data_IF_774956687750
#
_entry.id   IF_774956687750
#
_cell.length_a   1.000
_cell.length_b   1.000
_cell.length_c   1.000
_cell.angle_alpha   90.00
_cell.angle_beta   90.00
_cell.angle_gamma   90.00
#
_symmetry.space_group_name_H-M   'P 1'
#
loop_
_entity.id
_entity.type
_entity.pdbx_description
1 polymer ?
#
# COMPACT_ATOMS: atom_id res chain seq x y z
N UNK A 1 3.78 12.09 19.86
CA UNK A 1 2.99 11.39 18.40
C UNK A 1 3.71 10.53 17.62
N UNK A 2 2.99 9.43 17.23
CA UNK A 2 3.90 8.42 16.12
C UNK A 2 4.62 9.05 14.90
N UNK A 3 5.38 9.82 14.72
CA UNK A 3 5.57 10.76 13.30
C UNK A 3 5.54 10.07 12.09
N UNK A 4 6.24 8.94 12.12
CA UNK A 4 6.43 7.82 11.03
C UNK A 4 5.99 6.38 11.63
N UNK A 5 5.44 5.12 10.67
CA UNK A 5 6.23 3.83 10.93
C UNK A 5 7.63 3.55 10.97
N UNK A 6 7.88 2.59 11.51
CA UNK A 6 9.14 2.30 10.91
C UNK A 6 9.25 1.24 9.56
N UNK A 7 8.27 0.84 9.39
CA UNK A 7 7.68 0.12 7.90
C UNK A 7 8.05 0.99 7.00
N UNK A 8 7.42 2.15 7.26
CA UNK A 8 7.25 3.82 5.96
C UNK A 8 8.90 4.07 6.21
N UNK A 9 9.84 4.32 7.18
CA UNK A 9 10.83 4.73 6.98
C UNK A 9 11.97 3.55 6.08
N UNK A 10 11.44 2.41 6.60
CA UNK A 10 12.26 1.06 5.36
C UNK A 10 11.69 1.59 4.07
N UNK A 11 10.74 1.36 3.65
CA UNK A 11 9.72 1.80 2.30
C UNK A 11 10.85 2.82 1.73
N UNK A 12 10.98 4.19 2.19
CA UNK A 12 11.31 5.64 2.35
C UNK A 12 12.80 4.72 1.62
N UNK A 13 13.64 4.14 2.40
CA UNK A 13 14.72 3.88 2.32
C UNK A 13 15.04 3.21 0.52
N UNK A 14 14.31 2.10 0.58
CA UNK A 14 14.74 1.15 -0.67
C UNK A 14 13.93 2.00 -1.42
N UNK A 15 12.70 2.75 -1.46
CA UNK A 15 12.32 3.19 -2.55
C UNK A 15 13.77 4.25 -3.85
N UNK A 16 14.19 5.13 -2.22
CA UNK A 16 15.11 6.10 -2.63
C UNK A 16 16.07 5.53 -3.34
N UNK A 17 16.87 4.21 -2.67
CA UNK A 17 17.69 3.45 -3.72
C UNK A 17 17.48 2.91 -5.00
N UNK A 18 16.36 2.54 -5.38
CA UNK A 18 15.35 2.36 -6.83
C UNK A 18 15.96 3.61 -7.45
N UNK A 19 15.18 4.89 -7.19
CA UNK A 19 15.67 5.83 -7.72
C UNK A 19 16.90 6.19 -7.75
N UNK A 20 18.27 6.26 -6.95
CA UNK A 20 19.27 6.51 -7.18
C UNK A 20 20.07 5.57 -8.21
N UNK A 21 19.73 4.29 -7.89
CA UNK A 21 20.40 3.51 -9.10
C UNK A 21 19.55 3.47 -10.51
N UNK A 22 18.27 4.20 -10.59
CA UNK A 22 17.84 4.39 -11.81
C UNK A 22 18.39 5.66 -12.39
N UNK A 23 18.65 6.63 -11.46
CA UNK A 23 19.15 7.84 -12.08
C UNK A 23 20.86 7.73 -12.40
N UNK A 24 21.54 6.47 -11.52
CA UNK A 24 22.87 6.67 -11.91
C UNK A 24 22.96 5.59 -14.23
N UNK A 25 22.05 5.05 -14.06
CA UNK A 25 21.93 3.88 -15.18
C UNK A 25 21.91 4.91 -16.39
N UNK A 26 20.73 5.93 -15.85
CA UNK A 26 20.15 7.23 -16.65
C UNK A 26 21.20 8.27 -17.21
N UNK A 27 22.54 8.02 -16.05
CA UNK A 27 24.21 8.60 -16.48
C UNK A 27 24.80 7.87 -17.15
N UNK A 28 24.96 6.51 -16.98
CA UNK A 28 25.62 5.52 -17.15
C UNK A 28 26.15 5.46 -18.95
N UNK A 29 24.68 5.05 -19.18
CA UNK A 29 23.80 4.34 -20.06
C UNK A 29 23.92 5.28 -21.49
N UNK A 30 23.92 6.49 -21.72
CA UNK A 30 24.40 7.66 -22.60
C UNK A 30 25.83 7.80 -22.65
N UNK A 31 26.19 8.25 -21.52
CA UNK A 31 27.86 8.48 -21.48
C UNK A 31 28.54 7.25 -22.83
N UNK A 32 28.27 5.48 -21.83
CA UNK A 32 28.23 4.31 -23.08
C UNK A 32 28.18 4.15 -24.64
N UNK A 33 27.18 5.05 -25.02
CA UNK A 33 26.83 5.11 -26.05
C UNK A 33 27.55 6.84 -26.83
N UNK A 34 27.54 7.34 -25.91
CA UNK A 34 28.87 8.25 -26.68
C UNK A 34 30.22 8.01 -26.72
N UNK A 35 30.99 6.79 -25.99
CA UNK A 35 31.82 6.27 -25.76
C UNK A 35 32.15 5.19 -26.77
N UNK A 36 31.07 4.20 -27.29
CA UNK A 36 30.95 3.65 -28.76
C UNK A 36 30.69 4.23 -29.88
N UNK A 37 30.50 5.73 -30.04
CA UNK A 37 30.32 6.10 -31.55
C UNK A 37 31.66 6.73 -31.35
N UNK A 38 32.21 7.51 -30.13
CA UNK A 38 33.56 7.84 -30.07
C UNK A 38 34.86 6.85 -30.73
N UNK A 39 34.58 5.63 -29.93
CA UNK A 39 35.57 4.36 -30.94
C UNK A 39 35.50 4.10 -32.16
N UNK A 40 33.91 4.17 -32.83
CA UNK A 40 33.97 3.65 -33.72
C UNK A 40 34.24 4.79 -34.94
N UNK A 41 33.98 6.25 -34.36
CA UNK A 41 34.72 7.57 -35.24
C UNK A 41 36.40 7.71 -34.96
N UNK A 42 36.76 6.75 -34.30
CA UNK A 42 38.76 6.97 -33.61
C UNK A 42 38.96 8.38 -33.43
N UNK A 43 37.88 8.79 -32.66
CA UNK A 43 38.41 10.51 -31.81
C UNK A 43 39.09 9.99 -30.61
N UNK A 44 40.28 10.69 -30.75
CA UNK A 44 41.52 10.94 -29.27
C UNK A 44 40.48 10.65 -27.85
N UNK A 45 41.54 9.74 -27.39
CA UNK A 45 40.91 9.77 -25.83
C UNK A 45 39.80 8.59 -25.46
N UNK A 46 39.13 8.31 -26.85
CA UNK A 46 38.16 6.74 -26.85
C UNK A 46 38.57 5.96 -27.62
N UNK A 47 39.97 4.95 -27.44
CA UNK A 47 40.88 4.55 -28.26
C UNK A 47 40.27 3.20 -27.67
N UNK A 48 39.99 3.03 -26.09
CA UNK A 48 39.25 2.15 -25.27
C UNK A 48 38.03 2.35 -24.63
N UNK A 49 37.40 1.03 -24.48
CA UNK A 49 35.97 1.07 -23.65
C UNK A 49 36.36 1.06 -22.52
N UNK A 50 35.67 1.35 -21.57
CA UNK A 50 35.24 0.87 -19.73
C UNK A 50 35.18 -0.31 -19.98
N UNK A 51 36.29 -1.19 -18.88
CA UNK A 51 35.81 -3.15 -19.00
C UNK A 51 34.86 -3.46 -18.09
N UNK A 52 34.37 -4.45 -18.64
CA UNK A 52 32.85 -4.72 -16.93
C UNK A 52 33.50 -5.66 -15.87
N UNK A 53 32.93 -5.04 -14.79
CA UNK A 53 33.13 -4.99 -13.61
C UNK A 53 33.19 -6.52 -13.27
N UNK A 54 31.62 -6.92 -13.36
CA UNK A 54 31.73 -8.79 -13.02
C UNK A 54 31.43 -9.40 -14.46
N UNK A 55 31.53 -8.65 -15.44
CA UNK A 55 31.31 -9.83 -16.89
C UNK A 55 32.42 -10.26 -17.59
N UNK A 56 32.72 -11.44 -17.85
CA UNK A 56 34.26 -11.63 -18.86
C UNK A 56 33.96 -10.75 -19.86
N UNK A 57 35.60 -10.25 -20.17
CA UNK A 57 35.61 -9.34 -21.54
C UNK A 57 35.57 -9.67 -22.19
N UNK A 58 34.34 -9.80 -23.26
CA UNK A 58 33.95 -10.05 -24.62
C UNK A 58 33.53 -8.51 -25.22
N UNK A 59 34.06 -8.11 -25.72
CA UNK A 59 33.78 -6.67 -26.25
C UNK A 59 33.03 -6.75 -27.20
N UNK A 60 32.31 -7.16 -27.68
CA UNK A 60 31.01 -7.45 -28.84
C UNK A 60 30.67 -5.79 -28.94
N UNK A 61 31.10 -4.95 -29.27
CA UNK A 61 30.53 -2.92 -29.67
C UNK A 61 29.54 -3.24 -30.23
N UNK A 62 29.25 -4.45 -31.66
CA UNK A 62 27.78 -4.44 -31.71
C UNK A 62 26.85 -4.95 -30.97
N UNK A 63 27.21 -5.93 -30.38
CA UNK A 63 26.09 -6.09 -29.04
C UNK A 63 26.02 -4.98 -28.11
N UNK A 64 26.64 -4.36 -27.55
CA UNK A 64 26.62 -3.25 -26.43
C UNK A 64 26.11 -2.29 -27.12
N UNK A 65 25.91 -1.88 -28.20
CA UNK A 65 25.28 -1.31 -28.70
C UNK A 65 23.84 -1.10 -28.79
N UNK A 66 23.55 -2.43 -29.38
CA UNK A 66 22.02 -3.14 -29.11
C UNK A 66 21.69 -2.81 -27.66
N UNK A 67 22.19 -3.68 -26.81
CA UNK A 67 21.67 -3.47 -25.68
C UNK A 67 21.45 -2.23 -25.02
N UNK A 68 22.38 -1.18 -25.12
CA UNK A 68 22.02 0.44 -25.09
C UNK A 68 20.96 0.82 -25.46
N UNK A 69 20.17 0.28 -26.40
CA UNK A 69 19.14 0.71 -27.73
C UNK A 69 18.06 0.56 -26.71
N UNK A 70 17.65 -0.15 -26.24
CA UNK A 70 16.47 -1.03 -25.08
C UNK A 70 16.39 -0.86 -23.71
N UNK A 71 17.35 0.00 -22.95
CA UNK A 71 17.92 0.18 -22.02
C UNK A 71 16.83 0.88 -20.52
N UNK A 72 16.34 2.21 -21.55
CA UNK A 72 14.80 2.42 -20.77
C UNK A 72 13.65 1.56 -20.79
N UNK A 73 13.79 0.83 -21.70
CA UNK A 73 12.60 -0.07 -21.48
C UNK A 73 12.82 -1.09 -20.64
N UNK A 74 13.78 -1.80 -20.32
CA UNK A 74 14.24 -2.82 -19.23
C UNK A 74 14.48 -2.02 -17.73
N UNK A 75 14.98 -0.83 -17.88
CA UNK A 75 15.06 -0.09 -16.88
C UNK A 75 13.54 0.24 -16.08
N UNK A 76 12.43 0.96 -17.07
CA UNK A 76 11.19 0.70 -16.81
C UNK A 76 10.71 -0.24 -16.13
N UNK A 77 10.61 -0.97 -16.41
CA UNK A 77 10.31 -3.11 -16.34
C UNK A 77 10.39 -2.52 -14.37
N UNK A 78 12.09 -2.81 -14.75
CA UNK A 78 12.67 -3.40 -12.93
C UNK A 78 12.76 -2.08 -12.22
N UNK A 79 12.20 -1.06 -12.74
CA UNK A 79 11.97 -0.34 -11.84
C UNK A 79 10.53 0.25 -11.20
N UNK A 80 9.65 -0.47 -11.85
CA UNK A 80 8.59 -0.83 -11.52
C UNK A 80 8.18 -1.88 -10.71
N UNK A 81 8.82 -3.09 -11.07
CA UNK A 81 8.73 -4.14 -10.38
C UNK A 81 9.20 -4.20 -8.85
N UNK A 82 9.93 -3.39 -8.66
CA UNK A 82 11.02 -3.45 -7.64
C UNK A 82 9.90 -2.07 -6.53
N UNK A 83 9.35 -0.97 -7.12
CA UNK A 83 9.04 -0.19 -6.58
C UNK A 83 7.56 -1.15 -5.78
N UNK A 84 6.80 -1.94 -6.75
CA UNK A 84 5.96 -2.36 -6.38
C UNK A 84 6.10 -3.49 -5.65
N UNK A 85 6.88 -4.17 -5.17
CA UNK A 85 7.50 -5.41 -4.56
C UNK A 85 7.71 -4.58 -3.23
N UNK A 86 8.21 -3.65 -3.13
CA UNK A 86 8.58 -2.87 -1.99
C UNK A 86 7.45 -2.23 -1.40
N UNK A 87 6.71 -1.69 -1.81
CA UNK A 87 5.31 -1.08 -1.23
C UNK A 87 4.26 -2.28 -0.47
N UNK A 88 4.49 -3.91 -1.89
CA UNK A 88 3.34 -4.56 -1.00
C UNK A 88 4.09 -5.30 0.25
N UNK A 89 5.57 -5.24 0.32
CA UNK A 89 5.65 -5.54 1.58
C UNK A 89 5.90 -4.31 2.61
N UNK A 90 5.97 -3.27 2.17
CA UNK A 90 5.37 -2.19 3.28
C UNK A 90 4.27 -2.18 3.87
N UNK A 91 2.93 -2.53 2.82
CA UNK A 91 1.52 -3.05 3.17
C UNK A 91 1.74 -4.13 4.29
N UNK A 92 2.25 -4.96 4.14
CA UNK A 92 2.35 -6.15 5.02
C UNK A 92 2.92 -5.55 6.47
N UNK A 93 3.78 -5.00 6.61
CA UNK A 93 5.06 -4.93 7.52
C UNK A 93 4.10 -3.81 8.43
N UNK A 94 3.43 -2.84 7.85
CA UNK A 94 2.86 -1.98 8.57
C UNK A 94 1.76 -2.23 9.52
N UNK A 95 0.83 -2.99 8.98
CA UNK A 95 -0.04 -3.89 9.13
C UNK A 95 0.47 -4.92 10.49
N UNK A 96 1.45 -5.14 10.20
CA UNK A 96 2.11 -6.30 10.90
C UNK A 96 2.87 -5.65 12.58
N UNK A 97 3.13 -4.57 12.22
CA UNK A 97 3.82 -3.59 12.87
C UNK A 97 2.21 -2.61 13.68
N UNK A 98 1.12 -2.64 13.34
CA UNK A 98 0.32 -2.38 14.07
C UNK A 98 -0.33 -2.93 14.93
N UNK A 99 -0.27 -4.51 14.67
CA UNK A 99 -1.02 -5.79 15.20
C UNK A 99 0.33 -5.51 17.08
N UNK A 100 1.46 -5.60 16.49
CA UNK A 100 2.55 -5.75 17.59
C UNK A 100 2.36 -4.51 18.45
N UNK A 101 2.11 -3.14 17.95
CA UNK A 101 1.58 -2.00 18.62
C UNK A 101 0.58 -2.75 19.88
N UNK A 102 -0.40 -2.65 19.24
CA UNK A 102 -1.71 -3.45 20.07
C UNK A 102 -0.89 -4.76 20.82
N UNK A 103 0.12 -5.24 21.42
CA UNK A 103 0.34 -6.27 22.18
C UNK A 103 0.59 -7.82 21.02
N UNK A 104 0.33 -7.82 20.00
CA UNK A 104 0.55 -8.90 19.22
C UNK A 104 -1.05 -9.87 19.05
N UNK A 105 -1.24 -10.61 18.13
CA UNK A 105 -2.07 -10.88 17.61
C UNK A 105 -3.11 -11.28 18.34
N UNK A 106 -2.69 -12.78 19.30
CA UNK A 106 -3.66 -13.20 20.50
C UNK A 106 -4.21 -12.33 21.60
N UNK A 107 -3.12 -11.54 21.84
CA UNK A 107 -3.74 -10.06 22.99
C UNK A 107 -4.25 -9.23 22.55
N UNK A 108 -4.44 -9.13 21.03
CA UNK A 108 -5.14 -7.56 20.19
C UNK A 108 -6.49 -8.22 20.58
N UNK A 109 -6.72 -9.52 19.95
CA UNK A 109 -8.07 -10.05 19.63
C UNK A 109 -9.06 -10.32 21.08
N UNK A 110 -8.26 -10.95 21.82
CA UNK A 110 -8.33 -11.34 23.64
C UNK A 110 -9.36 -9.89 24.05
N UNK A 111 -8.31 -9.29 24.07
CA UNK A 111 -8.36 -7.38 24.37
C UNK A 111 -9.82 -7.05 23.93
N UNK A 112 -9.92 -7.11 22.84
CA UNK A 112 -11.10 -6.66 21.97
C UNK A 112 -12.35 -7.61 22.55
N UNK A 113 -12.60 -9.08 22.65
CA UNK A 113 -13.52 -9.71 23.24
C UNK A 113 -13.99 -9.85 24.60
N UNK A 114 -12.73 -9.34 25.52
CA UNK A 114 -13.11 -9.10 26.50
C UNK A 114 -13.86 -7.54 26.62
N UNK A 115 -13.53 -6.83 26.10
CA UNK A 115 -13.89 -5.38 25.98
C UNK A 115 -15.51 -5.49 25.76
N UNK A 116 -15.90 -6.17 24.77
CA UNK A 116 -17.40 -6.87 24.48
C UNK A 116 -17.89 -7.32 25.33
N UNK A 117 -17.05 -8.57 26.29
CA UNK A 117 -18.07 -9.30 26.96
C UNK A 117 -18.15 -8.72 27.97
N UNK A 118 -17.54 -7.70 28.55
CA UNK A 118 -17.67 -6.80 30.02
C UNK A 118 -18.76 -5.84 29.20
N UNK A 119 -18.80 -5.39 28.25
CA UNK A 119 -20.08 -4.09 27.84
C UNK A 119 -21.62 -4.78 27.34
N UNK A 120 -21.57 -6.35 27.16
CA UNK A 120 -22.61 -7.28 27.36
C UNK A 120 -23.22 -7.54 28.59
N UNK A 121 -22.37 -7.76 29.69
CA UNK A 121 -22.85 -8.13 30.97
C UNK A 121 -23.10 -6.88 31.80
N UNK A 122 -22.47 -5.52 31.80
CA UNK A 122 -22.44 -4.90 32.39
C UNK A 122 -23.83 -3.64 31.39
N UNK A 123 -24.88 -4.20 31.12
CA UNK A 123 -26.22 -3.28 30.49
C UNK A 123 -26.91 -2.43 31.62
N UNK A 124 -27.25 -1.35 30.98
CA UNK A 124 -28.11 -0.46 32.38
C UNK A 124 -29.02 -0.73 31.65
N UNK A 125 -30.14 -0.32 32.52
CA UNK A 125 -31.54 -0.25 32.66
C UNK A 125 -32.00 0.24 31.35
N UNK A 126 -31.67 1.44 31.11
CA UNK A 126 -31.98 2.39 30.07
C UNK A 126 -31.48 1.64 28.67
N UNK A 127 -30.49 0.83 28.53
CA UNK A 127 -30.15 -0.21 27.51
C UNK A 127 -31.35 -1.17 27.18
N UNK A 128 -31.34 -1.96 27.88
CA UNK A 128 -32.66 -3.15 28.32
C UNK A 128 -33.70 -3.05 27.58
N UNK A 129 -34.21 -1.44 28.41
CA UNK A 129 -35.82 -1.38 27.74
C UNK A 129 -35.35 -0.55 26.39
N UNK A 130 -34.86 -0.03 26.22
CA UNK A 130 -34.39 0.44 24.70
C UNK A 130 -34.29 -0.59 23.48
N UNK A 131 -33.51 -1.44 23.75
CA UNK A 131 -33.48 -2.42 22.70
C UNK A 131 -34.73 -3.88 22.56
N UNK A 132 -35.44 -3.69 24.00
CA UNK A 132 -36.66 -4.27 23.72
C UNK A 132 -37.60 -3.55 22.90
N UNK A 133 -37.43 -2.47 22.82
CA UNK A 133 -38.36 -1.44 22.12
C UNK A 133 -38.00 -1.68 20.71
N UNK A 134 -36.65 -1.96 19.73
CA UNK A 134 -36.18 -2.27 18.75
C UNK A 134 -36.28 -3.68 18.44
N UNK A 135 -36.35 -4.35 19.06
CA UNK A 135 -36.22 -5.91 19.08
C UNK A 135 -37.32 -6.65 18.56
N UNK A 136 -37.64 -5.80 17.16
CA UNK A 136 -39.27 -6.31 16.32
C UNK A 136 -38.55 -6.15 14.71
N UNK A 137 -39.00 -6.72 14.03
CA UNK A 137 -39.33 -5.94 12.55
C UNK A 137 -39.62 -4.97 12.32
N UNK A 138 -38.91 -4.07 11.46
CA UNK A 138 -39.58 -3.54 11.07
C UNK A 138 -40.81 -2.38 10.45
N UNK A 139 -41.66 -2.11 11.18
CA UNK A 139 -42.69 -1.21 10.90
C UNK A 139 -43.33 0.27 10.71
N UNK A 140 -43.34 0.72 9.61
CA UNK A 140 -43.02 2.02 8.95
C UNK A 140 -43.95 3.27 9.93
N UNK A 141 -44.98 2.23 10.51
CA UNK A 141 -46.24 3.32 11.06
C UNK A 141 -45.40 3.63 13.00
N UNK A 142 -44.45 2.80 12.98
CA UNK A 142 -43.76 3.07 14.28
C UNK A 142 -42.34 3.67 14.32
N UNK A 143 -42.25 4.19 13.29
CA UNK A 143 -40.92 5.21 12.98
C UNK A 143 -40.22 6.36 13.87
N UNK A 144 -41.30 7.33 14.13
CA UNK A 144 -41.09 8.06 15.07
C UNK A 144 -40.47 7.45 16.62
N UNK A 145 -41.25 6.29 16.78
CA UNK A 145 -40.99 5.63 18.09
C UNK A 145 -38.99 4.80 18.08
N UNK A 146 -39.17 4.19 16.61
CA UNK A 146 -37.74 3.58 16.89
C UNK A 146 -36.76 4.65 16.64
N UNK A 147 -36.68 5.71 15.93
CA UNK A 147 -35.91 6.93 16.01
C UNK A 147 -35.61 7.66 17.72
N UNK A 148 -36.49 7.34 18.87
CA UNK A 148 -36.44 7.89 19.55
C UNK A 148 -35.69 6.95 20.00
N UNK A 149 -35.75 5.36 20.43
CA UNK A 149 -34.80 4.45 21.04
C UNK A 149 -33.57 4.42 20.45
N UNK A 150 -33.28 4.74 19.68
CA UNK A 150 -31.77 4.84 18.75
C UNK A 150 -31.20 5.79 19.07
N UNK A 151 -31.75 6.98 19.18
CA UNK A 151 -31.18 8.07 19.67
C UNK A 151 -30.78 7.72 21.37
N UNK A 152 -31.60 7.27 22.36
CA UNK A 152 -31.48 7.14 23.21
C UNK A 152 -30.17 6.09 23.30
N UNK A 153 -29.77 4.72 22.50
CA UNK A 153 -28.93 4.12 22.60
C UNK A 153 -27.50 4.71 22.06
N UNK A 154 -27.60 5.38 21.26
CA UNK A 154 -25.96 6.45 20.82
C UNK A 154 -26.12 7.01 21.93
N UNK A 155 -26.45 7.24 22.58
CA UNK A 155 -25.85 8.17 23.76
C UNK A 155 -25.40 7.82 24.71
N UNK A 156 -25.94 6.14 24.84
CA UNK A 156 -25.51 5.49 26.21
C UNK A 156 -23.92 4.59 26.24
N UNK A 157 -22.80 5.05 26.73
CA UNK A 157 -21.57 4.63 26.08
C UNK A 157 -21.04 3.33 26.21
N UNK A 158 -22.20 2.44 26.95
CA UNK A 158 -22.11 1.12 27.32
C UNK A 158 -22.92 0.14 26.17
N UNK A 159 -23.04 0.68 25.52
CA UNK A 159 -24.11 0.30 24.19
C UNK A 159 -23.34 -0.05 23.12
N UNK A 160 -23.79 -1.11 22.56
CA UNK A 160 -22.97 -1.12 20.99
C UNK A 160 -23.46 -2.00 19.81
N UNK A 161 -23.93 -1.34 18.80
CA UNK A 161 -25.05 -2.13 18.14
C UNK A 161 -24.18 -2.91 17.62
N UNK A 162 -24.89 -4.36 16.93
CA UNK A 162 -24.60 -5.62 16.47
C UNK A 162 -23.94 -5.61 15.34
N UNK A 163 -23.43 -4.24 14.79
CA UNK A 163 -22.00 -4.02 13.80
C UNK A 163 -20.83 -4.21 14.41
N UNK A 164 -20.64 -3.19 15.24
CA UNK A 164 -19.32 -3.27 16.34
C UNK A 164 -19.35 -4.38 16.89
N UNK A 165 -20.49 -4.74 17.24
CA UNK A 165 -20.05 -6.13 18.24
C UNK A 165 -19.69 -7.49 17.23
N UNK A 166 -20.04 -7.33 15.93
CA UNK A 166 -18.85 -8.06 15.31
C UNK A 166 -17.32 -7.92 14.85
N UNK A 167 -16.88 -6.10 15.32
CA UNK A 167 -15.62 -6.45 15.37
C UNK A 167 -14.06 -7.58 15.85
N UNK A 168 -14.98 -7.87 16.71
CA UNK A 168 -14.10 -9.17 17.93
C UNK A 168 -13.52 -9.98 16.55
N UNK A 169 -15.07 -10.41 15.35
CA UNK A 169 -14.71 -11.20 14.47
C UNK A 169 -14.14 -10.77 13.14
N UNK A 170 -14.37 -9.53 12.93
CA UNK A 170 -13.71 -8.78 12.07
C UNK A 170 -12.27 -8.85 12.02
N UNK A 171 -12.01 -8.48 13.18
CA UNK A 171 -10.47 -8.20 13.49
C UNK A 171 -9.54 -9.52 13.25
N UNK A 172 -10.45 -10.80 13.96
CA UNK A 172 -9.83 -12.07 13.44
C UNK A 172 -9.26 -12.23 12.10
N UNK A 173 -10.06 -11.84 11.65
CA UNK A 173 -10.05 -12.55 10.33
C UNK A 173 -9.31 -11.28 8.89
N UNK A 174 -9.65 -9.86 9.77
CA UNK A 174 -8.53 -8.85 9.00
C UNK A 174 -6.86 -9.57 9.42
N UNK A 175 -6.67 -9.73 10.53
CA UNK A 175 -5.28 -10.46 10.89
C UNK A 175 -4.50 -11.65 10.19
N UNK A 176 -5.85 -12.49 10.26
CA UNK A 176 -5.41 -13.64 9.30
C UNK A 176 -5.13 -13.32 7.60
N UNK A 177 -5.67 -12.39 7.25
CA UNK A 177 -5.60 -12.18 5.80
C UNK A 177 -4.66 -11.65 5.82
N UNK A 178 -4.16 -10.69 5.76
CA UNK A 178 -2.93 -9.97 6.13
C UNK A 178 -1.37 -10.48 6.12
N UNK A 179 -1.91 -10.94 7.77
CA UNK A 179 -0.40 -11.70 8.12
C UNK A 179 -0.50 -13.59 7.53
N UNK A 180 -1.46 -13.51 6.75
CA UNK A 180 -1.60 -14.77 6.37
C UNK A 180 -0.84 -15.67 5.04
N UNK A 181 -0.50 -16.36 4.84
CA UNK A 181 -0.19 -16.73 3.57
C UNK A 181 -1.56 -16.62 2.59
N UNK A 182 -2.26 -16.06 2.39
CA UNK A 182 -3.15 -16.24 1.60
C UNK A 182 -3.55 -14.57 1.37
N UNK A 183 -2.83 -13.91 1.73
CA UNK A 183 -2.46 -12.32 1.13
C UNK A 183 -2.18 -12.16 -0.17
N UNK A 184 -2.80 -10.98 -0.80
CA UNK A 184 -2.36 -10.61 -2.58
C UNK A 184 -2.55 -9.35 -2.39
N UNK A 185 -1.93 -9.13 -3.02
CA UNK A 185 -1.61 -7.46 -3.97
C UNK A 185 -3.04 -6.86 -3.90
N UNK A 186 -3.64 -7.70 -4.89
CA UNK A 186 -5.34 -6.87 -4.84
C UNK A 186 -6.35 -7.02 -4.21
N UNK A 187 -5.97 -7.14 -2.69
CA UNK A 187 -6.97 -7.41 -1.20
C UNK A 187 -6.34 -5.99 -0.99
N UNK A 188 -5.16 -5.04 -1.16
CA UNK A 188 -5.08 -3.76 -0.38
C UNK A 188 -6.13 -2.98 -0.44
N UNK A 189 -6.67 -2.65 -1.62
CA UNK A 189 -7.52 -1.61 -1.59
C UNK A 189 -9.12 -1.47 -0.99
N UNK A 190 -8.94 -2.82 -0.66
CA UNK A 190 -10.41 -3.60 -0.03
C UNK A 190 -9.86 -3.16 1.21
N UNK A 191 -8.78 -3.79 1.90
CA UNK A 191 -8.57 -3.72 3.44
C UNK A 191 -8.27 -1.95 4.05
N UNK A 192 -7.76 -1.42 2.61
CA UNK A 192 -7.87 0.07 3.17
C UNK A 192 -8.77 0.89 3.19
N UNK A 193 -9.79 0.88 1.81
CA UNK A 193 -11.16 1.27 1.98
C UNK A 193 -12.36 0.40 3.13
N UNK A 194 -12.08 -0.71 3.49
CA UNK A 194 -12.85 -0.95 4.55
C UNK A 194 -12.73 -1.23 5.58
N UNK A 195 -11.05 -1.76 5.72
CA UNK A 195 -11.11 -2.21 7.09
C UNK A 195 -10.40 -1.13 7.55
N UNK A 196 -9.74 -0.19 6.79
CA UNK A 196 -9.21 0.76 7.48
C UNK A 196 -9.88 2.05 7.42
N UNK A 197 -10.60 2.17 6.84
CA UNK A 197 -11.51 3.67 6.47
C UNK A 197 -11.19 4.37 5.40
N UNK A 198 -9.86 4.10 4.95
CA UNK A 198 -8.95 4.94 4.23
C UNK A 198 -9.70 5.71 3.16
N UNK A 199 -9.57 6.90 2.75
CA UNK A 199 -10.35 7.64 1.39
C UNK A 199 -9.67 7.02 -0.02
N UNK A 200 -9.97 6.50 -0.68
CA UNK A 200 -9.51 6.36 -2.38
C UNK A 200 -9.37 7.44 -2.94
N UNK A 201 -10.11 8.13 -2.64
CA UNK A 201 -10.84 8.89 -3.72
C UNK A 201 -9.85 10.35 -4.47
N UNK A 202 -8.94 10.59 -3.84
CA UNK A 202 -8.34 11.36 -4.29
C UNK A 202 -7.53 11.18 -5.52
N UNK A 203 -7.49 12.35 -6.54
CA UNK A 203 -6.44 11.90 -7.70
C UNK A 203 -5.48 12.68 -8.07
N UNK A 204 -4.33 12.27 -7.71
CA UNK A 204 -2.73 12.67 -7.71
C UNK A 204 -2.33 13.13 -8.70
N UNK A 205 -2.28 11.66 -10.05
CA UNK A 205 -1.28 11.75 -10.90
C UNK A 205 -1.44 12.78 -11.76
N UNK A 206 -0.25 12.85 -12.37
CA UNK A 206 0.28 13.77 -13.49
C UNK A 206 0.86 13.44 -14.86
N UNK A 207 0.17 11.56 -15.31
CA UNK A 207 0.61 10.98 -16.58
C UNK A 207 -0.74 11.39 -17.42
N UNK A 208 -0.85 11.96 -18.61
CA UNK A 208 -2.09 11.82 -19.08
C UNK A 208 -2.84 10.44 -19.72
N UNK A 209 -2.28 9.45 -19.42
CA UNK A 209 -2.88 8.67 -19.29
C UNK A 209 -4.07 8.05 -18.23
N UNK A 210 -3.32 8.60 -17.17
CA UNK A 210 -3.93 8.19 -15.86
C UNK A 210 -4.49 9.35 -14.87
N UNK A 211 -4.53 10.77 -15.76
CA UNK A 211 -4.41 11.92 -14.42
C UNK A 211 -5.80 11.98 -13.99
N UNK A 212 -7.03 11.22 -14.61
CA UNK A 212 -8.60 11.42 -14.40
C UNK A 212 -9.08 10.23 -13.19
N UNK A 213 -7.62 9.21 -12.79
CA UNK A 213 -8.22 8.03 -11.90
C UNK A 213 -7.89 7.98 -10.35
N UNK A 214 -8.25 8.02 -9.43
CA UNK A 214 -8.48 8.02 -8.23
C UNK A 214 -6.96 6.97 -7.70
N UNK A 215 -7.18 6.95 -6.93
CA UNK A 215 -6.11 6.38 -6.02
C UNK A 215 -6.14 4.64 -6.02
N UNK A 216 -7.25 4.02 -5.93
CA UNK A 216 -7.74 2.77 -6.32
C UNK A 216 -7.27 2.17 -8.16
N UNK A 217 -8.00 2.87 -8.62
CA UNK A 217 -7.92 2.28 -10.23
C UNK A 217 -6.39 3.03 -10.31
N UNK A 218 -5.67 3.70 -9.98
CA UNK A 218 -4.12 3.95 -10.15
C UNK A 218 -3.50 2.75 -9.74
N UNK A 219 -3.97 2.18 -8.46
CA UNK A 219 -3.18 1.35 -7.77
C UNK A 219 -3.30 -0.20 -8.31
N UNK A 220 -4.56 -0.44 -9.12
CA UNK A 220 -5.22 -1.44 -10.23
C UNK A 220 -4.63 -0.99 -11.68
N UNK A 221 -4.01 -0.04 -11.95
CA UNK A 221 -3.68 -0.08 -13.09
C UNK A 221 -2.08 -0.95 -13.02
N UNK A 222 -1.85 0.09 -11.97
CA UNK A 222 -0.30 -0.17 -11.29
C UNK A 222 -0.08 -1.88 -11.24
N UNK A 223 -0.53 -2.82 -10.76
CA UNK A 223 -0.77 -4.01 -10.13
C UNK A 223 -0.77 -4.65 -11.64
N UNK A 224 -1.75 -4.39 -12.39
CA UNK A 224 -1.92 -5.35 -13.86
C UNK A 224 -1.00 -4.78 -14.83
N UNK A 225 0.08 -3.71 -14.74
CA UNK A 225 1.36 -3.44 -15.30
C UNK A 225 2.25 -4.47 -14.97
N UNK A 226 2.48 -4.37 -13.54
CA UNK A 226 3.33 -5.27 -12.91
C UNK A 226 3.02 -6.48 -13.11
N UNK A 227 1.81 -7.20 -13.03
CA UNK A 227 1.33 -8.63 -13.56
C UNK A 227 1.83 -8.48 -15.35
N UNK A 228 1.42 -8.09 -15.85
CA UNK A 228 1.53 -8.36 -17.00
C UNK A 228 3.53 -7.95 -17.67
N UNK A 229 4.28 -7.19 -16.81
CA UNK A 229 5.72 -7.52 -17.00
C UNK A 229 6.14 -8.42 -16.75
N UNK A 230 5.98 -8.93 -15.11
CA UNK A 230 6.67 -10.78 -14.24
C UNK A 230 6.19 -11.90 -15.59
N UNK A 231 4.93 -11.94 -16.72
CA UNK A 231 4.76 -12.97 -17.42
C UNK A 231 5.29 -12.68 -18.83
N UNK A 232 6.00 -11.85 -18.50
CA UNK A 232 6.69 -11.04 -19.84
C UNK A 232 6.70 -10.69 -21.28
N UNK A 233 4.99 -9.85 -21.21
CA UNK A 233 3.93 -9.45 -21.87
C UNK A 233 5.05 -8.45 -22.08
N UNK A 234 5.35 -8.41 -23.75
CA UNK A 234 5.78 -7.10 -24.41
C UNK A 234 5.80 -5.48 -24.30
N UNK A 235 4.47 -5.73 -23.32
CA UNK A 235 4.29 -4.28 -23.08
C UNK A 235 5.49 -3.20 -23.01
N UNK A 236 5.22 -2.13 -23.86
CA UNK A 236 6.35 -1.29 -23.91
C UNK A 236 6.09 0.00 -23.12
N UNK A 237 6.57 0.07 -21.78
CA UNK A 237 6.30 1.14 -20.73
C UNK A 237 7.14 2.17 -20.84
N UNK A 238 6.52 3.28 -21.37
CA UNK A 238 7.38 4.69 -20.95
C UNK A 238 7.95 5.07 -19.72
N UNK A 239 9.40 5.44 -19.49
CA UNK A 239 9.94 5.64 -18.52
C UNK A 239 9.18 6.82 -17.29
N UNK A 240 8.72 7.84 -18.33
CA UNK A 240 7.52 8.76 -18.08
C UNK A 240 6.76 8.43 -17.04
N UNK A 241 5.60 7.48 -17.97
CA UNK A 241 4.98 7.20 -16.73
C UNK A 241 5.07 6.25 -15.58
N UNK A 242 6.12 5.20 -15.83
CA UNK A 242 7.10 4.58 -14.36
C UNK A 242 7.38 5.18 -13.81
N UNK A 243 7.99 6.57 -13.67
CA UNK A 243 8.23 7.92 -13.17
C UNK A 243 7.02 8.09 -11.90
N UNK A 244 5.95 8.47 -12.76
CA UNK A 244 4.78 9.34 -12.48
C UNK A 244 4.07 7.90 -11.43
N UNK A 245 3.79 6.72 -11.77
CA UNK A 245 3.61 5.39 -11.07
C UNK A 245 4.47 5.83 -9.70
N UNK A 246 5.77 5.83 -10.12
CA UNK A 246 6.62 5.71 -8.74
C UNK A 246 6.25 6.79 -7.49
N UNK A 247 5.96 8.31 -8.02
CA UNK A 247 5.59 9.16 -7.58
C UNK A 247 4.10 9.00 -6.45
N UNK A 248 3.40 8.55 -7.42
CA UNK A 248 2.00 7.73 -6.68
C UNK A 248 2.07 6.78 -5.84
N UNK A 249 2.91 5.81 -6.08
CA UNK A 249 3.14 5.05 -5.21
C UNK A 249 4.47 5.53 -3.70
N UNK A 250 4.73 6.77 -3.41
CA UNK A 250 5.23 7.89 -2.75
C UNK A 250 3.82 8.33 -2.07
N UNK A 251 3.31 8.84 -2.66
CA UNK A 251 2.31 9.63 -2.39
C UNK A 251 1.59 8.51 -1.14
N UNK A 252 0.63 7.83 -1.93
CA UNK A 252 0.06 6.50 -1.32
C UNK A 252 0.18 5.90 0.07
N UNK A 253 1.56 5.47 -0.28
CA UNK A 253 2.31 5.02 1.25
C UNK A 253 2.33 6.08 1.93
N UNK A 254 2.51 7.31 1.62
CA UNK A 254 2.93 8.49 3.11
C UNK A 254 1.42 8.71 3.36
N UNK A 255 0.75 9.04 2.37
CA UNK A 255 -1.14 9.15 2.84
C UNK A 255 -1.53 7.84 3.84
N UNK A 256 -1.50 6.79 3.50
CA UNK A 256 -1.60 5.49 4.51
C UNK A 256 -1.26 5.46 5.59
N UNK A 257 0.20 5.61 5.58
CA UNK A 257 1.34 6.06 7.00
C UNK A 257 0.73 6.78 8.07
N UNK A 258 0.13 8.14 7.29
CA UNK A 258 -0.23 9.58 7.84
C UNK A 258 -1.74 8.59 8.76
N UNK A 259 -2.31 7.99 7.73
CA UNK A 259 -3.99 7.72 8.17
C UNK A 259 -3.91 6.10 9.59
N UNK A 260 -2.89 6.02 9.51
CA UNK A 260 -2.47 4.65 10.03
C UNK A 260 -1.91 4.91 11.12
N UNK A 261 -1.04 5.96 11.35
CA UNK A 261 -0.44 6.67 12.76
C UNK A 261 -1.19 7.56 13.39
N UNK A 262 -2.17 8.07 12.81
CA UNK A 262 -3.56 9.53 13.19
C UNK A 262 -4.30 8.61 14.10
N UNK A 263 -4.97 7.47 12.90
CA UNK A 263 -5.94 6.52 13.41
C UNK A 263 -6.18 5.31 14.41
N UNK A 264 -4.99 4.30 14.26
CA UNK A 264 -5.08 3.07 14.80
C UNK A 264 -3.79 2.92 15.70
N UNK A 265 -2.48 3.36 15.79
CA UNK A 265 -1.63 3.78 16.27
C UNK A 265 -1.40 4.48 18.05
N UNK A 266 -2.92 4.07 18.45
CA UNK A 266 -3.47 4.88 19.52
C UNK A 266 -3.33 3.57 21.01
N UNK A 267 -3.34 3.64 21.71
CA UNK A 267 -2.67 2.91 22.54
C UNK A 267 -4.43 2.46 23.15
N UNK A 268 -5.01 1.82 23.33
CA UNK A 268 -6.19 1.30 23.76
C UNK A 268 -6.21 0.50 24.89
N UNK A 269 -4.55 0.29 25.78
CA UNK A 269 -4.54 -0.21 26.79
C UNK A 269 -4.31 0.57 27.83
N UNK A 270 -4.62 0.25 29.21
CA UNK A 270 -3.99 0.56 30.59
C UNK A 270 -3.13 -0.63 31.32
N UNK A 271 -2.00 -1.33 30.62
CA UNK A 271 -1.03 -1.69 31.78
C UNK A 271 0.04 -0.97 31.37
#
# INVERSE_FOLDING_TARGET
>A
MIGHTESFKNLKKEQQRILDFTVLVCYAVPNLKKSIKGFKEKVTNYENLAKPDYFKETADIGRLESLSGKYKENLSKYTLLSAFSFFESYFRDVVEELIQFHGGKDEFIETVKNRHQSLLQNQNATVLESKRKLNEPLKRKNWQRYQKHIEILDQEPSYRYPSELLATYGLKYFIESVIGKGFKSVMIPEILEYGLGFDMSEKVNQHPDIIDKDLKETFDIMRDLRNSIGHGNSNTIGFEKVMDLIRFLRHFSLKIDEHLATHFFVLERSK
#
